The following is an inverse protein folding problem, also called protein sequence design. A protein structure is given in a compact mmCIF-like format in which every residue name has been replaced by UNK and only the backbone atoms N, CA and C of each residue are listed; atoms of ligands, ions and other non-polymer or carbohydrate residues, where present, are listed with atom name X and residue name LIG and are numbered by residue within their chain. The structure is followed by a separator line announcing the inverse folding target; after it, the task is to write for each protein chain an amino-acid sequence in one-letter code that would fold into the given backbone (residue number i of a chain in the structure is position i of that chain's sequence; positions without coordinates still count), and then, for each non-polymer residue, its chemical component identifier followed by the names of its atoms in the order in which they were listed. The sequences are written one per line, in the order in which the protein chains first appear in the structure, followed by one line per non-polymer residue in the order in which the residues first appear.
data_IF_561192771203
#
_entry.id   IF_561192771203
#
_cell.length_a   1.000
_cell.length_b   1.000
_cell.length_c   1.000
_cell.angle_alpha   90.00
_cell.angle_beta   90.00
_cell.angle_gamma   90.00
#
_symmetry.space_group_name_H-M   'P 1'
#
loop_
_entity.id
_entity.type
_entity.pdbx_description
1 polymer ?
#
# COMPACT_ATOMS: atom_id res chain seq x y z
N UNK A 1 8.15 -14.19 -1.04
CA UNK A 1 9.87 -13.63 -0.26
C UNK A 1 9.35 -12.33 -0.21
N UNK A 2 9.64 -11.18 -0.99
CA UNK A 2 9.60 -10.01 -0.93
C UNK A 2 8.72 -9.27 -2.13
N UNK A 3 8.46 -10.05 -3.64
CA UNK A 3 7.72 -9.55 -4.37
C UNK A 3 6.32 -9.80 -4.01
N UNK A 4 6.48 -11.03 -3.07
CA UNK A 4 4.71 -11.35 -2.94
C UNK A 4 4.01 -10.46 -1.39
N UNK A 5 4.81 -10.18 -0.65
CA UNK A 5 4.54 -9.35 0.63
C UNK A 5 5.04 -7.71 0.14
N UNK A 6 4.26 -6.89 0.42
CA UNK A 6 4.40 -5.18 -0.04
C UNK A 6 5.02 -4.46 0.80
N UNK A 7 6.27 -5.20 1.39
CA UNK A 7 7.55 -5.08 2.24
C UNK A 7 7.80 -3.43 1.95
N UNK A 8 8.66 -2.58 2.24
CA UNK A 8 8.98 -1.83 1.78
C UNK A 8 10.28 -2.02 1.97
N UNK A 9 11.18 -1.91 0.74
CA UNK A 9 12.78 -2.50 0.24
C UNK A 9 13.47 -1.84 1.25
N UNK A 10 13.31 -0.24 1.72
CA UNK A 10 14.58 -0.09 2.74
C UNK A 10 14.25 -0.91 3.82
N UNK A 11 13.56 -1.28 4.53
CA UNK A 11 13.03 -2.40 5.68
C UNK A 11 13.80 -3.47 5.41
N UNK A 12 13.70 -4.51 4.60
CA UNK A 12 13.56 -5.67 3.90
C UNK A 12 15.89 -5.54 3.71
N UNK A 13 16.29 -4.51 2.93
CA UNK A 13 17.55 -4.44 2.43
C UNK A 13 18.26 -4.11 4.24
N UNK A 14 17.61 -3.57 5.21
CA UNK A 14 18.27 -3.11 6.52
C UNK A 14 18.23 -4.80 7.01
N UNK A 15 17.12 -5.29 7.51
CA UNK A 15 17.37 -6.98 8.21
C UNK A 15 18.28 -8.16 7.28
N UNK A 16 18.10 -7.49 6.07
CA UNK A 16 19.02 -9.05 5.45
C UNK A 16 20.56 -8.32 4.91
N UNK A 17 20.40 -7.18 5.70
CA UNK A 17 22.04 -6.74 5.75
C UNK A 17 22.61 -6.39 3.90
N UNK A 18 21.61 -6.22 3.25
CA UNK A 18 22.17 -5.84 1.81
C UNK A 18 21.96 -4.29 1.54
N UNK A 19 22.68 -3.91 0.39
CA UNK A 19 22.76 -2.46 -0.21
C UNK A 19 20.95 -2.48 -0.69
N UNK A 20 20.40 -1.04 -0.43
CA UNK A 20 19.16 -1.10 -0.91
C UNK A 20 18.88 -0.92 -2.43
N UNK A 21 20.07 -0.47 -3.22
CA UNK A 21 20.05 -0.08 -4.31
C UNK A 21 20.25 -1.89 -4.81
N UNK A 22 21.19 -2.64 -4.63
CA UNK A 22 21.24 -3.58 -4.70
C UNK A 22 19.97 -4.59 -4.69
N UNK A 23 19.15 -4.38 -3.87
CA UNK A 23 17.96 -5.22 -3.64
C UNK A 23 16.73 -4.65 -4.51
N UNK A 24 17.10 -3.57 -4.41
CA UNK A 24 15.78 -2.95 -5.88
C UNK A 24 16.10 -3.03 -7.03
N UNK A 25 17.09 -3.47 -7.41
CA UNK A 25 17.95 -4.01 -8.82
C UNK A 25 17.35 -5.55 -8.98
N UNK A 26 17.67 -6.13 -7.49
CA UNK A 26 17.47 -7.66 -7.94
C UNK A 26 15.53 -7.49 -7.83
N UNK A 27 15.21 -7.02 -7.59
CA UNK A 27 13.35 -7.21 -7.24
C UNK A 27 12.66 -6.90 -8.51
N UNK A 28 13.78 -5.41 -9.27
CA UNK A 28 13.21 -4.70 -10.90
C UNK A 28 13.01 -6.15 -11.62
N UNK A 29 14.83 -6.50 -11.77
CA UNK A 29 15.35 -7.66 -12.59
C UNK A 29 13.94 -9.11 -12.27
N UNK A 30 13.69 -9.14 -11.37
CA UNK A 30 13.20 -10.48 -11.32
C UNK A 30 11.52 -10.17 -11.68
N UNK A 31 10.74 -9.00 -11.34
CA UNK A 31 9.34 -8.29 -11.41
C UNK A 31 9.41 -8.36 -13.27
N UNK A 32 10.67 -7.71 -14.21
CA UNK A 32 10.50 -7.49 -15.30
C UNK A 32 10.99 -9.20 -16.11
N UNK A 33 11.37 -10.34 -15.34
CA UNK A 33 11.45 -10.88 -16.12
C UNK A 33 10.23 -12.23 -15.95
N UNK A 34 9.18 -12.05 -14.86
CA UNK A 34 8.23 -12.41 -14.33
C UNK A 34 7.19 -11.49 -14.62
N UNK A 35 7.02 -10.92 -15.87
CA UNK A 35 5.65 -9.93 -15.98
C UNK A 35 4.29 -10.93 -16.96
N UNK A 36 3.61 -10.78 -16.28
CA UNK A 36 2.48 -11.61 -16.60
C UNK A 36 2.60 -13.03 -15.67
N UNK A 37 3.26 -13.28 -14.57
CA UNK A 37 3.28 -14.25 -13.70
C UNK A 37 2.65 -14.10 -12.29
N UNK A 38 2.14 -12.97 -12.34
CA UNK A 38 1.16 -12.27 -11.14
C UNK A 38 -0.25 -13.16 -11.72
N UNK A 39 -0.50 -13.68 -10.82
CA UNK A 39 -1.78 -14.69 -11.75
C UNK A 39 -3.22 -13.13 -11.78
N UNK A 40 -3.39 -13.15 -13.00
CA UNK A 40 -4.42 -12.07 -13.34
C UNK A 40 -5.81 -12.16 -12.20
N UNK A 41 -6.03 -11.28 -11.04
CA UNK A 41 -6.79 -11.41 -10.37
C UNK A 41 -7.97 -12.05 -10.75
N UNK A 42 -8.65 -12.84 -10.09
CA UNK A 42 -9.94 -13.80 -10.62
C UNK A 42 -11.06 -12.39 -10.12
N UNK A 43 -12.47 -13.07 -11.19
CA UNK A 43 -13.37 -12.04 -10.61
C UNK A 43 -13.68 -11.26 -9.52
N UNK A 44 -13.81 -12.70 -9.11
CA UNK A 44 -13.99 -12.57 -7.28
C UNK A 44 -13.32 -11.51 -6.57
N UNK A 45 -11.55 -11.72 -6.76
CA UNK A 45 -10.62 -11.08 -6.37
C UNK A 45 -10.78 -9.28 -6.95
N UNK A 46 -11.16 -8.83 -8.07
CA UNK A 46 -11.42 -7.96 -8.74
C UNK A 46 -12.89 -7.36 -8.00
N UNK A 47 -13.73 -8.11 -7.66
CA UNK A 47 -15.00 -7.57 -7.16
C UNK A 47 -14.63 -6.84 -5.50
N UNK A 48 -13.96 -7.79 -5.00
CA UNK A 48 -13.28 -7.56 -3.51
C UNK A 48 -12.61 -6.50 -3.43
N UNK A 49 -11.08 -6.18 -4.26
CA UNK A 49 -10.44 -5.22 -4.39
C UNK A 49 -11.50 -3.86 -4.62
N UNK A 50 -12.50 -3.93 -5.40
CA UNK A 50 -13.20 -2.63 -5.51
C UNK A 50 -14.09 -2.40 -4.64
N UNK A 51 -14.82 -3.56 -4.20
CA UNK A 51 -15.28 -3.21 -2.78
C UNK A 51 -14.56 -2.34 -1.86
N UNK A 52 -13.27 -2.81 -1.52
CA UNK A 52 -12.48 -2.21 -0.37
C UNK A 52 -11.55 -0.81 -0.91
N UNK A 53 -11.32 -1.26 -2.19
CA UNK A 53 -11.32 0.55 -2.90
C UNK A 53 -12.30 1.52 -2.26
N UNK A 54 -13.47 1.23 -2.21
CA UNK A 54 -15.31 1.88 -2.51
C UNK A 54 -14.99 2.43 -0.66
N UNK A 55 -14.49 1.40 0.17
CA UNK A 55 -14.74 1.65 1.67
C UNK A 55 -13.46 1.96 2.19
N UNK A 56 -12.39 1.71 1.65
CA UNK A 56 -11.25 2.90 1.76
C UNK A 56 -11.36 4.57 1.61
N UNK A 57 -12.26 4.84 0.66
CA UNK A 57 -12.58 5.96 0.26
C UNK A 57 -13.70 6.37 0.90
N UNK A 58 -14.43 5.67 1.42
CA UNK A 58 -15.82 6.09 2.51
C UNK A 58 -14.95 6.76 3.89
N UNK A 59 -14.22 5.86 4.20
CA UNK A 59 -13.39 5.69 5.56
C UNK A 59 -12.62 7.16 5.63
N UNK A 60 -11.20 7.41 4.42
CA UNK A 60 -10.96 8.35 4.01
C UNK A 60 -11.60 9.72 4.15
N UNK A 61 -13.11 9.65 3.52
CA UNK A 61 -13.75 11.27 3.70
C UNK A 61 -14.37 11.50 4.86
N UNK A 62 -14.56 10.33 6.02
CA UNK A 62 -15.63 10.43 6.54
C UNK A 62 -14.42 10.72 7.79
N UNK A 63 -13.07 10.10 8.21
CA UNK A 63 -11.86 10.40 9.27
C UNK A 63 -11.80 12.54 8.72
N UNK A 64 -11.30 12.83 7.31
CA UNK A 64 -11.23 14.03 7.02
C UNK A 64 -12.64 14.95 7.70
N UNK A 65 -13.91 14.47 7.79
CA UNK A 65 -14.81 15.36 8.00
C UNK A 65 -14.84 15.69 9.43
N UNK A 66 -14.48 14.20 10.31
CA UNK A 66 -13.85 14.58 11.93
C UNK A 66 -13.08 14.95 12.09
N UNK A 67 -12.18 14.53 11.47
CA UNK A 67 -10.72 15.74 11.75
C UNK A 67 -11.10 17.01 11.45
N UNK A 68 -11.80 17.53 10.72
CA UNK A 68 -12.44 19.51 10.12
C UNK A 68 -13.05 19.53 11.71
N UNK A 69 -14.27 18.49 12.10
CA UNK A 69 -15.11 19.07 13.06
C UNK A 69 -14.16 19.05 14.52
N UNK A 70 -13.19 17.88 14.83
CA UNK A 70 -12.41 17.85 15.82
C UNK A 70 -11.76 19.38 15.94
N UNK A 71 -10.75 20.31 14.44
CA UNK A 71 -10.09 21.11 14.95
C UNK A 71 -11.04 22.49 14.97
N UNK A 72 -12.54 22.47 14.35
CA UNK A 72 -13.91 23.79 14.55
C UNK A 72 -13.65 23.89 15.80
N UNK A 73 -14.23 22.72 16.32
CA UNK A 73 -14.13 22.46 18.31
C UNK A 73 -13.37 23.09 18.65
N UNK A 74 -12.26 22.54 18.35
CA UNK A 74 -10.90 22.82 19.55
C UNK A 74 -10.34 24.37 19.43
N UNK A 75 -11.01 24.99 18.16
CA UNK A 75 -10.75 26.67 17.80
C UNK A 75 -11.70 27.33 18.35
N UNK A 76 -13.00 26.66 18.32
CA UNK A 76 -14.03 27.54 18.83
C UNK A 76 -13.86 27.47 20.78
N UNK A 77 -13.63 26.86 21.41
CA UNK A 77 -13.28 26.20 23.08
C UNK A 77 -12.23 26.95 23.22
N UNK A 78 -11.35 27.63 22.74
CA UNK A 78 -10.12 28.25 22.59
C UNK A 78 -10.34 29.80 23.50
#
# INVERSE_FOLDING_TARGET
MIVQESRAIPSTAREIGVNEQTLRNWVNAYRQAHIGEEPPLTISERARLRELEKENRELKLEREFLGKAAAFFASEYR
#
